data_IF_271288070846
#
_entry.id   IF_271288070846
#
_cell.length_a   1.000
_cell.length_b   1.000
_cell.length_c   1.000
_cell.angle_alpha   90.00
_cell.angle_beta   90.00
_cell.angle_gamma   90.00
#
_symmetry.space_group_name_H-M   'P 1'
#
loop_
_entity.id
_entity.type
_entity.pdbx_description
1 polymer ?
#
# COMPACT_ATOMS: atom_id res chain seq x y z
N UNK A 1 -14.48 -14.91 -6.14
CA UNK A 1 -13.82 -14.23 -5.28
C UNK A 1 -14.27 -12.96 -4.41
N UNK A 2 -14.36 -13.41 -3.36
CA UNK A 2 -14.32 -12.51 -2.54
C UNK A 2 -13.13 -11.30 -1.97
N UNK A 3 -13.68 -10.49 -2.10
CA UNK A 3 -12.26 -9.11 -2.09
C UNK A 3 -12.86 -8.16 -1.06
N UNK A 4 -12.15 -7.63 0.02
CA UNK A 4 -12.02 -6.82 0.92
C UNK A 4 -11.23 -6.04 1.17
N UNK A 5 -11.95 -4.64 1.79
CA UNK A 5 -11.06 -3.99 1.68
C UNK A 5 -10.16 -3.50 3.60
N UNK A 6 -9.09 -3.37 3.26
CA UNK A 6 -8.09 -3.59 4.65
C UNK A 6 -7.51 -2.17 4.86
N UNK A 7 -6.98 -1.30 5.66
CA UNK A 7 -6.14 -0.52 6.14
C UNK A 7 -4.47 -0.65 5.66
N UNK A 8 -4.23 -0.17 4.60
CA UNK A 8 -3.00 -0.26 4.15
C UNK A 8 -1.40 -0.25 5.36
N UNK A 9 -1.42 0.28 6.72
CA UNK A 9 -1.02 -0.21 7.29
C UNK A 9 -0.80 -1.02 8.49
N UNK A 10 -2.28 -0.58 9.02
CA UNK A 10 -2.67 -1.90 10.41
C UNK A 10 -3.41 -2.81 9.98
N UNK A 11 -3.39 -3.63 9.02
CA UNK A 11 -4.03 -5.03 8.20
C UNK A 11 -6.04 -4.85 8.71
N UNK A 12 -6.22 -3.81 9.29
CA UNK A 12 -7.72 -3.55 9.59
C UNK A 12 -8.43 -3.80 8.90
N UNK A 13 -9.65 -4.80 9.01
CA UNK A 13 -10.65 -4.41 8.44
C UNK A 13 -11.52 -3.08 8.12
N UNK A 14 -11.59 -2.93 6.87
CA UNK A 14 -12.31 -1.04 6.68
C UNK A 14 -13.70 -2.14 6.46
N UNK A 15 -14.48 -1.21 7.32
CA UNK A 15 -16.24 -1.13 7.27
C UNK A 15 -16.21 -0.58 5.85
N UNK A 16 -17.60 -1.14 4.91
CA UNK A 16 -18.01 -0.82 4.00
C UNK A 16 -18.16 0.46 3.88
N UNK A 17 -18.20 1.36 3.19
CA UNK A 17 -19.19 2.96 3.41
C UNK A 17 -19.41 3.55 1.97
N UNK A 18 -19.84 4.25 2.25
CA UNK A 18 -20.32 5.55 1.08
C UNK A 18 -19.14 6.17 0.07
N UNK A 19 -18.88 5.72 -0.91
CA UNK A 19 -18.09 6.33 -2.25
C UNK A 19 -18.12 7.74 -2.29
N UNK A 20 -17.05 7.98 -1.27
CA UNK A 20 -16.49 9.82 -0.83
C UNK A 20 -16.30 9.71 0.71
N UNK A 21 -16.39 9.21 1.32
CA UNK A 21 -16.17 8.71 3.09
C UNK A 21 -14.80 8.82 3.17
N UNK A 22 -13.87 9.71 3.77
CA UNK A 22 -12.29 9.66 4.07
C UNK A 22 -12.12 8.64 5.18
N UNK A 23 -12.00 7.61 4.68
CA UNK A 23 -10.95 6.38 5.88
C UNK A 23 -10.31 7.09 6.80
N UNK A 24 -10.07 6.48 8.10
CA UNK A 24 -8.83 6.49 8.78
C UNK A 24 -9.36 5.18 9.83
N UNK A 25 -8.19 4.52 10.16
CA UNK A 25 -7.82 3.51 10.42
C UNK A 25 -7.93 3.99 12.14
N UNK A 26 -8.46 3.55 13.12
CA UNK A 26 -8.96 3.55 14.23
C UNK A 26 -7.48 3.11 15.19
N UNK A 27 -6.58 2.28 14.46
CA UNK A 27 -5.69 1.76 15.20
C UNK A 27 -4.25 2.22 14.70
N UNK A 28 -4.37 2.93 13.67
CA UNK A 28 -2.81 3.84 13.47
C UNK A 28 -3.24 5.29 13.16
N UNK A 29 -4.51 5.60 12.59
CA UNK A 29 -4.74 7.47 12.24
C UNK A 29 -4.23 7.14 10.31
N UNK A 30 -4.03 5.90 9.93
CA UNK A 30 -3.97 5.87 8.47
C UNK A 30 -5.28 6.26 7.45
N UNK A 31 -5.01 7.01 6.49
CA UNK A 31 -5.96 6.94 5.50
C UNK A 31 -6.24 6.28 4.70
N UNK A 32 -5.51 5.57 4.53
CA UNK A 32 -4.77 4.92 3.39
C UNK A 32 -5.32 3.06 3.50
N UNK A 33 -6.06 3.18 2.72
CA UNK A 33 -7.02 1.55 2.53
C UNK A 33 -6.54 0.83 1.12
N UNK A 34 -6.52 -0.46 0.90
CA UNK A 34 -5.97 -1.31 -0.15
C UNK A 34 -7.38 -2.61 -0.16
N UNK A 35 -7.61 -3.00 -1.27
CA UNK A 35 -7.88 -4.40 -1.31
C UNK A 35 -7.45 -5.22 -1.68
N UNK A 36 -7.66 -6.30 -1.30
CA UNK A 36 -7.32 -7.70 -0.89
C UNK A 36 -8.43 -8.46 -1.41
N UNK A 37 -7.63 -9.68 -1.40
CA UNK A 37 -8.19 -11.27 -1.61
C UNK A 37 -8.88 -11.88 0.15
N UNK A 38 -10.24 -12.43 0.36
CA UNK A 38 -10.22 -13.10 1.40
C UNK A 38 -9.37 -13.61 1.89
N UNK A 39 -8.82 -14.48 1.06
CA UNK A 39 -7.85 -15.89 0.71
C UNK A 39 -6.03 -15.30 1.00
N UNK A 40 -6.02 -14.29 1.01
CA UNK A 40 -4.76 -13.48 1.57
C UNK A 40 -4.63 -12.69 2.64
N UNK A 41 -5.71 -12.10 2.82
CA UNK A 41 -6.06 -11.30 4.10
C UNK A 41 -5.00 -12.21 5.13
N UNK A 42 -5.06 -12.61 5.63
CA UNK A 42 -4.24 -13.01 7.17
C UNK A 42 -2.71 -12.85 6.52
N UNK A 43 -2.21 -13.21 5.12
CA UNK A 43 -0.46 -13.43 5.18
C UNK A 43 -0.14 -11.83 5.02
N UNK A 44 -1.49 -10.94 4.46
CA UNK A 44 -1.11 -9.70 4.23
C UNK A 44 -1.32 -8.85 5.50
N UNK A 45 -2.35 -9.32 6.65
CA UNK A 45 -1.82 -8.66 7.49
C UNK A 45 -0.50 -9.22 8.67
N UNK A 46 -0.30 -10.81 8.53
CA UNK A 46 1.00 -10.98 9.19
C UNK A 46 2.26 -10.00 8.43
N UNK A 47 2.57 -9.78 6.97
CA UNK A 47 3.53 -9.27 6.43
C UNK A 47 3.54 -7.82 6.70
N UNK A 48 2.50 -7.24 7.01
CA UNK A 48 2.07 -5.56 7.53
C UNK A 48 2.26 -5.38 8.83
N UNK A 49 2.05 -6.70 9.81
CA UNK A 49 2.79 -6.58 11.52
C UNK A 49 4.32 -6.75 11.29
N UNK A 50 4.73 -7.75 10.74
CA UNK A 50 6.22 -7.75 10.55
C UNK A 50 6.83 -6.26 10.00
N UNK A 51 6.38 -5.49 9.30
CA UNK A 51 6.82 -4.34 8.93
C UNK A 51 7.59 -4.39 7.40
N UNK A 52 6.98 -5.51 6.38
CA UNK A 52 6.86 -5.48 5.47
C UNK A 52 6.03 -5.60 4.53
N UNK A 53 6.79 -5.16 3.23
CA UNK A 53 5.39 -4.71 2.46
C UNK A 53 4.54 -5.41 1.90
N UNK A 54 3.54 -5.54 1.86
CA UNK A 54 2.32 -6.67 1.76
C UNK A 54 2.66 -7.45 -0.27
N UNK A 55 2.92 -6.26 -0.51
CA UNK A 55 3.13 -6.29 -1.88
C UNK A 55 4.11 -6.91 -2.48
N UNK A 56 5.09 -7.13 -1.67
CA UNK A 56 6.45 -7.58 -2.34
C UNK A 56 6.95 -8.45 -2.28
N UNK A 57 5.87 -9.84 -3.28
CA UNK A 57 5.95 -10.22 -4.66
C UNK A 57 5.93 -10.17 -5.26
N UNK A 58 7.11 -10.18 -6.24
CA UNK A 58 7.34 -10.16 -7.47
C UNK A 58 7.12 -8.34 -8.13
N UNK A 59 7.61 -7.40 -7.94
CA UNK A 59 8.44 -6.34 -8.39
C UNK A 59 10.00 -6.56 -8.91
N UNK A 60 9.92 -6.75 -10.71
CA UNK A 60 11.20 -6.87 -11.01
C UNK A 60 11.98 -5.48 -11.07
N UNK A 61 12.75 -5.42 -10.48
CA UNK A 61 13.97 -4.13 -10.06
C UNK A 61 14.01 -3.16 -11.55
N UNK A 62 13.11 -2.42 -11.86
CA UNK A 62 13.16 -0.95 -12.59
C UNK A 62 12.92 0.04 -11.18
N UNK A 63 14.03 0.15 -10.72
CA UNK A 63 14.43 1.33 -10.49
C UNK A 63 15.47 1.46 -11.70
N UNK A 64 14.20 2.69 -12.30
CA UNK A 64 14.91 3.12 -13.54
C UNK A 64 15.71 4.26 -13.64
N UNK A 65 16.73 4.38 -13.08
CA UNK A 65 17.24 5.46 -12.66
C UNK A 65 17.88 6.03 -14.19
N UNK A 66 17.27 7.31 -14.43
CA UNK A 66 18.45 7.36 -15.81
C UNK A 66 17.20 9.12 -16.04
N UNK A 67 18.30 10.19 -16.37
CA UNK A 67 19.20 10.89 -16.31
C UNK A 67 19.20 12.45 -15.80
N UNK A 68 19.67 12.58 -14.39
CA UNK A 68 19.68 14.23 -14.20
C UNK A 68 21.05 14.39 -15.15
N UNK A 69 20.68 15.27 -16.76
CA UNK A 69 21.51 15.98 -17.28
C UNK A 69 21.95 17.67 -16.62
N UNK A 70 23.22 17.36 -16.46
CA UNK A 70 23.92 18.32 -16.14
C UNK A 70 24.39 19.27 -17.12
N UNK A 71 23.39 20.08 -17.81
CA UNK A 71 23.54 21.19 -18.80
C UNK A 71 23.81 22.05 -18.03
N UNK A 72 24.97 22.74 -17.86
CA UNK A 72 25.18 24.17 -17.81
C UNK A 72 26.52 24.59 -18.38
N UNK A 73 26.42 25.73 -19.00
CA UNK A 73 27.38 26.49 -19.66
C UNK A 73 28.16 27.54 -18.64
N UNK A 74 29.19 27.83 -19.65
CA UNK A 74 29.89 28.90 -19.77
C UNK A 74 30.35 29.54 -18.14
N UNK A 75 31.95 29.52 -17.87
CA UNK A 75 32.77 30.86 -17.70
C UNK A 75 33.89 31.02 -19.09
#
# INVERSE_FOLDING_TARGET
>A
MEEIEICASCGKMVPLREAGELFTCPRCGNHATMIVLLKDYEKVVQRLQEGKDPFEEEKPAKKAKKPAGKTKKKR
#
